data_IF_746573548446
#
_entry.id   IF_746573548446
#
_cell.length_a   1.000
_cell.length_b   1.000
_cell.length_c   1.000
_cell.angle_alpha   90.00
_cell.angle_beta   90.00
_cell.angle_gamma   90.00
#
_symmetry.space_group_name_H-M   'P 1'
#
loop_
_entity.id
_entity.type
_entity.pdbx_description
1 polymer ?
#
# COMPACT_ATOMS: atom_id res chain seq x y z
N UNK A 1 10.36 5.67 16.79
CA UNK A 1 11.16 5.42 15.63
C UNK A 1 10.87 4.94 14.52
N UNK A 2 10.67 3.39 15.16
CA UNK A 2 10.03 2.05 13.90
C UNK A 2 8.67 2.51 13.08
N UNK A 3 7.55 2.87 14.25
CA UNK A 3 6.27 3.38 13.80
C UNK A 3 6.29 4.11 12.48
N UNK A 4 7.09 5.38 12.42
CA UNK A 4 7.59 6.52 11.78
C UNK A 4 8.25 5.98 10.41
N UNK A 5 8.90 4.92 10.08
CA UNK A 5 10.19 4.27 9.07
C UNK A 5 8.79 3.45 8.38
N UNK A 6 8.36 2.91 9.32
CA UNK A 6 6.99 1.86 8.59
C UNK A 6 5.84 2.91 8.03
N UNK A 7 5.47 3.65 8.66
CA UNK A 7 4.70 4.37 8.22
C UNK A 7 5.14 4.86 7.15
N UNK A 8 6.38 5.66 6.44
CA UNK A 8 6.50 6.25 5.13
C UNK A 8 6.85 5.26 4.62
N UNK A 9 7.32 4.07 4.88
CA UNK A 9 7.54 2.70 3.79
C UNK A 9 6.26 2.26 2.88
N UNK A 10 5.11 2.17 4.55
CA UNK A 10 3.86 2.23 4.08
C UNK A 10 3.39 3.18 2.71
N UNK A 11 3.32 4.65 3.26
CA UNK A 11 2.61 5.65 1.98
C UNK A 11 3.46 5.64 0.68
N UNK A 12 4.86 5.34 1.25
CA UNK A 12 5.40 5.21 -0.32
C UNK A 12 5.33 4.28 -1.38
N UNK A 13 5.18 3.04 -0.89
CA UNK A 13 4.27 2.15 -1.81
C UNK A 13 3.25 1.71 -2.10
N UNK A 14 2.34 2.43 -0.84
CA UNK A 14 1.47 2.63 -1.37
C UNK A 14 0.72 3.90 -1.97
N UNK A 15 1.70 4.59 -2.34
CA UNK A 15 1.22 5.34 -3.29
C UNK A 15 1.88 5.44 -4.58
N UNK A 16 2.53 4.31 -5.09
CA UNK A 16 3.05 3.57 -6.30
C UNK A 16 2.30 2.95 -6.59
N UNK A 17 1.68 2.35 -5.75
CA UNK A 17 0.73 0.92 -6.38
C UNK A 17 -0.48 1.23 -6.55
N UNK A 18 -1.23 1.98 -5.84
CA UNK A 18 -2.40 3.31 -5.89
C UNK A 18 -2.20 3.93 -7.30
N UNK A 19 -1.20 4.77 -7.88
CA UNK A 19 -0.76 5.30 -9.42
C UNK A 19 -0.79 4.79 -9.82
N UNK A 20 -0.37 3.59 -9.72
CA UNK A 20 -0.01 2.26 -11.06
C UNK A 20 1.27 2.19 -11.61
N UNK A 21 2.38 2.75 -10.86
CA UNK A 21 3.93 3.45 -10.88
C UNK A 21 4.34 2.30 -11.88
N UNK A 22 4.74 1.86 -13.21
CA UNK A 22 5.45 1.36 -13.63
C UNK A 22 4.29 -0.31 -13.89
N UNK A 23 2.64 -0.45 -13.67
CA UNK A 23 2.19 -1.47 -13.72
C UNK A 23 2.15 -2.32 -12.57
N UNK A 24 2.96 -1.32 -11.38
CA UNK A 24 2.71 -1.94 -9.81
C UNK A 24 2.16 -2.76 -9.41
N UNK A 25 0.65 -2.20 -9.72
CA UNK A 25 -1.16 -2.93 -9.25
C UNK A 25 -0.82 -4.24 -9.74
N UNK A 26 -0.97 -4.37 -11.08
CA UNK A 26 -0.79 -6.13 -11.83
C UNK A 26 0.26 -6.49 -10.99
N UNK A 27 1.57 -6.28 -10.93
CA UNK A 27 2.60 -7.40 -10.22
C UNK A 27 2.30 -7.73 -8.73
N UNK A 28 1.56 -6.57 -8.13
CA UNK A 28 1.32 -7.04 -6.87
C UNK A 28 -0.06 -7.76 -6.95
N UNK A 29 -0.81 -7.38 -7.73
CA UNK A 29 -1.82 -8.59 -7.69
C UNK A 29 -1.67 -9.78 -8.20
N UNK A 30 -0.93 -9.96 -9.03
CA UNK A 30 -0.77 -10.64 -9.44
C UNK A 30 0.47 -11.81 -8.20
N UNK A 31 1.28 -11.35 -8.01
CA UNK A 31 2.10 -11.67 -6.24
C UNK A 31 0.84 -12.36 -5.32
N UNK A 32 0.30 -11.25 -5.08
CA UNK A 32 -1.32 -11.97 -3.86
C UNK A 32 -1.38 -12.87 -4.33
N UNK A 33 -1.94 -13.45 -5.75
CA UNK A 33 -2.83 -14.22 -6.31
C UNK A 33 -1.62 -15.32 -6.25
N UNK A 34 -0.54 -15.49 -6.22
CA UNK A 34 0.19 -16.33 -6.11
C UNK A 34 0.70 -16.90 -4.50
N UNK A 35 0.11 -15.56 -3.48
CA UNK A 35 1.17 -15.99 -1.95
C UNK A 35 -0.92 -16.53 -1.22
N UNK A 36 -1.80 -15.91 -1.90
CA UNK A 36 -3.43 -16.11 -1.19
C UNK A 36 -3.76 -17.61 -1.12
N UNK A 37 -3.77 -18.09 0.28
CA UNK A 37 -4.37 -19.41 0.36
C UNK A 37 -6.02 -19.60 0.30
N UNK A 38 -5.88 -20.67 -1.03
CA UNK A 38 -7.64 -20.65 -1.29
C UNK A 38 -7.47 -20.33 -2.66
N UNK A 39 -6.51 -19.96 -3.27
CA UNK A 39 -6.76 -19.63 -5.03
C UNK A 39 -6.53 -18.25 -5.19
N UNK A 40 -6.86 -17.93 -6.45
CA UNK A 40 -6.21 -16.57 -7.12
C UNK A 40 -8.06 -15.89 -6.70
N UNK A 41 -7.46 -14.50 -6.38
CA UNK A 41 -8.72 -13.45 -6.35
C UNK A 41 -10.09 -13.78 -7.02
N UNK A 42 -11.15 -13.55 -6.05
CA UNK A 42 -12.60 -13.37 -6.62
C UNK A 42 -12.04 -12.65 -8.68
N UNK A 43 -12.87 -13.48 -9.58
CA UNK A 43 -13.22 -13.05 -10.72
C UNK A 43 -13.48 -11.69 -10.98
N UNK A 44 -13.90 -11.19 -9.42
CA UNK A 44 -14.35 -9.98 -9.87
C UNK A 44 -13.95 -8.73 -9.11
N UNK A 45 -12.32 -9.51 -8.59
CA UNK A 45 -11.72 -8.51 -8.17
C UNK A 45 -10.63 -8.30 -8.99
N UNK A 46 -9.78 -6.67 -9.06
CA UNK A 46 -9.76 -6.47 -10.15
C UNK A 46 -8.26 -5.65 -9.87
N UNK A 47 -7.48 -5.47 -10.56
CA UNK A 47 -6.20 -4.34 -10.20
C UNK A 47 -6.62 -2.92 -9.76
N UNK A 48 -7.79 -2.54 -10.08
CA UNK A 48 -8.23 -1.44 -9.95
C UNK A 48 -9.03 -1.23 -8.06
N UNK A 49 -9.24 -2.44 -8.12
CA UNK A 49 -9.51 -2.41 -6.28
C UNK A 49 -8.40 -2.57 -5.30
N UNK A 50 -7.11 -3.15 -5.96
CA UNK A 50 -6.25 -3.30 -5.30
C UNK A 50 -5.58 -1.94 -5.17
N UNK A 51 -5.66 -1.21 -6.16
CA UNK A 51 -5.30 0.25 -6.19
C UNK A 51 -5.81 1.21 -4.90
N UNK A 52 -6.97 0.99 -5.36
CA UNK A 52 -7.94 1.85 -4.41
C UNK A 52 -7.32 1.32 -2.68
N UNK A 53 -7.87 0.09 -2.65
CA UNK A 53 -6.70 -0.55 -1.17
C UNK A 53 -5.25 0.25 -0.88
N UNK A 54 -4.54 0.32 -2.09
CA UNK A 54 -3.35 0.80 -1.52
C UNK A 54 -2.96 2.13 -1.48
N UNK A 55 -3.99 2.82 -1.92
CA UNK A 55 -4.31 4.60 -1.85
C UNK A 55 -4.71 4.46 -0.51
N UNK A 56 -5.80 3.93 -0.17
CA UNK A 56 -6.50 4.02 1.45
C UNK A 56 -5.45 3.94 2.48
N UNK A 57 -4.50 2.55 2.05
CA UNK A 57 -3.23 2.52 2.99
C UNK A 57 -2.09 3.44 3.20
N UNK A 58 -1.84 4.43 1.75
CA UNK A 58 -0.93 5.17 1.93
C UNK A 58 -1.51 6.52 2.24
N UNK A 59 -2.60 6.97 2.38
CA UNK A 59 -3.28 8.21 2.80
C UNK A 59 -2.75 7.86 4.18
N UNK A 60 -3.26 6.65 5.05
CA UNK A 60 -3.58 6.42 6.56
C UNK A 60 -1.80 6.78 7.08
N UNK A 61 -1.48 6.20 6.16
CA UNK A 61 0.18 5.78 7.07
C UNK A 61 0.59 7.41 6.77
N UNK A 62 0.47 7.89 5.78
CA UNK A 62 0.93 9.49 5.73
C UNK A 62 0.76 9.76 6.67
N UNK A 63 -0.63 9.87 7.33
CA UNK A 63 -0.85 10.94 8.24
C UNK A 63 0.07 10.42 9.63
N UNK A 64 -0.13 9.03 10.12
CA UNK A 64 0.55 8.43 10.78
C UNK A 64 2.47 8.71 10.52
N UNK A 65 2.85 9.19 9.99
CA UNK A 65 4.51 9.29 9.57
C UNK A 65 4.32 10.90 9.67
N UNK A 66 3.26 11.91 9.72
CA UNK A 66 3.35 13.32 9.99
C UNK A 66 2.88 12.99 11.94
N UNK A 67 2.21 12.66 11.90
CA UNK A 67 2.37 12.94 13.69
C UNK A 67 3.58 11.84 14.16
N UNK A 68 3.86 10.74 13.89
CA UNK A 68 5.06 9.92 14.06
C UNK A 68 6.71 11.02 13.96
N UNK A 69 6.57 12.31 13.35
CA UNK A 69 7.45 12.67 12.54
C UNK A 69 7.70 13.94 13.48
N UNK A 70 6.31 14.81 13.41
CA UNK A 70 6.67 16.02 14.47
C UNK A 70 6.98 15.30 16.21
N UNK A 71 6.14 14.13 16.39
CA UNK A 71 6.79 13.99 17.87
C UNK A 71 8.16 13.47 18.19
N UNK A 72 8.94 12.92 16.68
CA UNK A 72 10.18 12.77 16.91
C UNK A 72 11.35 14.08 16.89
N UNK A 73 11.05 15.00 16.00
CA UNK A 73 12.00 15.90 15.60
C UNK A 73 11.33 17.19 15.76
N UNK A 74 10.22 17.77 16.33
CA UNK A 74 9.68 18.68 16.83
C UNK A 74 10.16 18.92 18.73
#
# INVERSE_FOLDING_TARGET
>A
MLHFVWAVAVAVLGTLIALDYRNLAIRVYDVIGMVTPGGPPSPRFTPDHLRVVWGFLAVTSGVVAVVRGVALYG
#
